data_IF_891713787063
#
_entry.id   IF_891713787063
#
_cell.length_a   1.000
_cell.length_b   1.000
_cell.length_c   1.000
_cell.angle_alpha   90.00
_cell.angle_beta   90.00
_cell.angle_gamma   90.00
#
_symmetry.space_group_name_H-M   'P 1'
#
loop_
_entity.id
_entity.type
_entity.pdbx_description
1 polymer ?
#
# COMPACT_ATOMS: atom_id res chain seq x y z
N UNK A 1 2.09 -3.58 2.27
CA UNK A 1 2.60 -4.41 2.16
C UNK A 1 4.07 -4.23 0.62
N UNK A 2 5.26 -4.60 0.64
CA UNK A 2 6.30 -3.84 -0.09
C UNK A 2 7.25 -5.25 -0.46
N UNK A 3 7.79 -5.20 -1.51
CA UNK A 3 8.11 -6.78 -1.78
C UNK A 3 9.01 -6.68 -3.75
N UNK A 4 9.77 -7.28 -3.32
CA UNK A 4 10.60 -7.79 -4.63
C UNK A 4 10.43 -9.73 -5.31
N UNK A 5 9.42 -9.51 -5.84
CA UNK A 5 9.14 -11.29 -6.47
C UNK A 5 10.20 -11.63 -7.98
N UNK A 6 10.83 -13.04 -7.53
CA UNK A 6 11.45 -13.46 -8.30
C UNK A 6 10.63 -14.75 -9.29
N UNK A 7 10.59 -15.42 -10.09
CA UNK A 7 10.29 -16.69 -10.81
C UNK A 7 9.23 -17.18 -9.76
N UNK A 8 7.92 -17.92 -10.37
CA UNK A 8 7.23 -18.46 -9.64
C UNK A 8 6.51 -17.48 -8.55
N UNK A 9 6.64 -15.85 -8.74
CA UNK A 9 5.71 -15.53 -7.73
C UNK A 9 6.41 -15.43 -5.97
N UNK A 10 7.77 -15.58 -6.37
CA UNK A 10 8.57 -15.95 -4.87
C UNK A 10 9.04 -14.70 -4.52
N UNK A 11 9.30 -14.22 -3.17
CA UNK A 11 9.67 -12.70 -2.89
C UNK A 11 11.23 -13.27 -2.49
N UNK A 12 12.19 -12.75 -2.80
CA UNK A 12 13.39 -12.53 -2.21
C UNK A 12 13.45 -11.14 -1.14
N UNK A 13 12.92 -10.79 -0.75
CA UNK A 13 12.75 -9.59 -0.03
C UNK A 13 11.09 -9.11 0.53
N UNK A 14 10.51 -8.53 1.69
CA UNK A 14 9.64 -7.61 1.80
C UNK A 14 9.09 -8.17 2.77
N UNK A 15 7.89 -6.95 2.88
CA UNK A 15 7.77 -7.32 4.32
C UNK A 15 6.39 -6.54 4.70
N UNK A 16 5.20 -6.53 5.64
CA UNK A 16 4.47 -5.95 6.01
C UNK A 16 4.60 -4.17 6.72
N UNK A 17 4.19 -3.49 6.39
CA UNK A 17 4.01 -2.02 7.58
C UNK A 17 2.70 -1.47 7.70
N UNK A 18 2.54 -0.80 8.55
CA UNK A 18 1.44 0.01 9.14
C UNK A 18 1.63 1.35 9.23
N UNK A 19 0.40 1.79 8.71
CA UNK A 19 0.59 3.51 7.97
C UNK A 19 0.04 3.97 9.71
N UNK A 20 0.97 4.78 10.73
CA UNK A 20 0.27 4.71 11.62
C UNK A 20 -0.51 5.92 11.74
N UNK A 21 -0.01 7.23 10.69
CA UNK A 21 -0.51 8.43 10.85
C UNK A 21 -0.31 8.64 8.79
N UNK A 22 -1.37 9.62 9.00
CA UNK A 22 -1.72 9.58 7.22
C UNK A 22 -1.86 11.28 7.29
N UNK A 23 -2.19 11.80 6.25
CA UNK A 23 -2.44 13.54 5.80
C UNK A 23 -2.93 13.81 4.46
N UNK A 24 -4.20 13.96 4.68
CA UNK A 24 -5.01 14.46 5.17
C UNK A 24 -5.62 12.71 6.09
N UNK A 25 -5.97 13.05 7.17
CA UNK A 25 -6.55 11.52 8.32
C UNK A 25 -7.65 10.93 7.52
N UNK A 26 -7.11 9.67 7.47
CA UNK A 26 -8.16 8.16 7.33
C UNK A 26 -7.98 8.19 5.54
N UNK A 27 -8.24 9.30 4.72
CA UNK A 27 -7.80 9.05 2.94
C UNK A 27 -6.58 9.43 2.65
N UNK A 28 -5.54 9.86 3.50
CA UNK A 28 -4.21 10.63 3.22
C UNK A 28 -3.10 9.43 2.57
N UNK A 29 -2.45 9.88 2.26
CA UNK A 29 -0.80 9.77 2.04
C UNK A 29 -0.08 9.26 3.25
N UNK A 30 0.48 8.69 3.71
CA UNK A 30 1.11 7.81 4.91
C UNK A 30 2.27 9.62 5.31
N UNK A 31 1.72 9.58 6.85
CA UNK A 31 2.61 10.58 7.21
C UNK A 31 3.70 9.97 8.18
N UNK A 32 3.28 9.03 8.95
CA UNK A 32 3.91 7.92 9.86
C UNK A 32 3.73 6.30 9.34
N UNK A 33 4.83 5.67 9.17
CA UNK A 33 4.41 4.43 8.96
C UNK A 33 5.80 3.55 9.70
N UNK A 34 5.33 2.37 10.37
CA UNK A 34 6.19 1.30 11.06
C UNK A 34 6.06 0.39 10.36
N UNK A 35 7.48 -0.05 9.67
CA UNK A 35 7.42 -2.02 9.94
C UNK A 35 7.18 -2.80 10.90
N UNK A 36 6.26 -3.63 10.67
CA UNK A 36 5.51 -4.61 11.64
C UNK A 36 5.27 -5.38 11.24
N UNK A 37 5.42 -6.83 11.44
CA UNK A 37 5.51 -8.29 11.02
C UNK A 37 3.80 -8.38 11.15
N UNK A 38 3.31 -8.67 9.70
CA UNK A 38 1.76 -9.10 10.01
C UNK A 38 1.77 -10.28 8.93
N UNK A 39 0.92 -11.62 9.33
CA UNK A 39 0.89 -12.58 9.04
C UNK A 39 0.08 -12.87 7.78
N UNK A 40 -0.95 -12.00 8.21
CA UNK A 40 -2.09 -12.32 7.20
C UNK A 40 -1.93 -11.42 6.02
N UNK A 41 -1.46 -10.41 5.85
CA UNK A 41 -1.08 -9.59 4.68
C UNK A 41 -0.15 -10.01 4.15
N UNK A 42 1.14 -10.73 5.24
CA UNK A 42 2.19 -11.12 3.93
C UNK A 42 1.93 -12.38 3.29
N UNK A 43 1.54 -12.97 3.80
CA UNK A 43 0.26 -14.14 3.47
C UNK A 43 -0.36 -13.93 1.86
N UNK A 44 -1.39 -12.81 2.28
CA UNK A 44 -2.04 -12.87 1.26
C UNK A 44 -1.16 -12.09 0.39
N UNK A 45 -0.37 -11.52 0.16
CA UNK A 45 1.09 -10.59 -0.89
C UNK A 45 1.33 -12.09 -1.35
N UNK A 46 2.02 -13.24 -0.37
CA UNK A 46 2.40 -14.52 -1.63
C UNK A 46 2.09 -15.02 -2.11
N UNK A 47 0.28 -15.04 -1.73
CA UNK A 47 -0.88 -16.10 -2.72
C UNK A 47 -0.89 -15.65 -4.03
N UNK A 48 -1.23 -14.07 -3.46
CA UNK A 48 -1.34 -13.45 -5.33
C UNK A 48 -0.23 -12.98 -5.83
N UNK A 49 0.99 -12.90 -5.33
CA UNK A 49 2.11 -13.27 -6.44
C UNK A 49 2.46 -14.43 -6.83
N UNK A 50 2.27 -15.38 -6.24
CA UNK A 50 2.10 -16.68 -6.85
C UNK A 50 0.96 -17.61 -7.79
N UNK A 51 -0.27 -16.86 -7.42
CA UNK A 51 -1.22 -16.81 -8.57
C UNK A 51 -1.06 -16.31 -10.01
N UNK A 52 -0.65 -15.00 -9.92
CA UNK A 52 0.09 -14.05 -10.90
C UNK A 52 0.95 -14.32 -11.81
N UNK A 53 1.88 -15.70 -11.28
CA UNK A 53 3.36 -15.82 -11.49
C UNK A 53 4.09 -14.67 -11.66
N UNK A 54 3.72 -13.70 -10.59
CA UNK A 54 4.27 -12.01 -10.88
C UNK A 54 5.74 -11.82 -10.42
N UNK A 55 6.54 -11.26 -11.06
CA UNK A 55 8.11 -11.25 -11.19
C UNK A 55 8.37 -9.27 -11.47
N UNK A 56 8.89 -8.94 -10.89
CA UNK A 56 9.15 -7.76 -10.58
C UNK A 56 8.91 -7.12 -8.71
N UNK A 57 9.25 -5.82 -8.62
CA UNK A 57 8.61 -5.01 -7.77
C UNK A 57 7.24 -4.70 -7.40
N UNK A 58 6.99 -4.92 -6.10
CA UNK A 58 5.26 -4.82 -5.60
C UNK A 58 5.04 -3.97 -4.77
N UNK A 59 4.39 -3.19 -4.36
CA UNK A 59 3.77 -1.69 -3.48
C UNK A 59 2.19 -2.41 -3.16
N UNK A 60 1.38 -3.23 -2.22
CA UNK A 60 0.18 -3.76 -2.32
C UNK A 60 -0.39 -2.65 -1.01
N UNK A 61 -1.06 -1.69 -1.18
CA UNK A 61 -1.91 -1.45 0.04
C UNK A 61 -3.24 -2.80 -0.08
N UNK A 62 -3.02 -2.84 1.67
CA UNK A 62 -4.05 -3.48 2.03
C UNK A 62 -5.27 -2.57 3.38
N UNK A 63 -6.36 -3.09 3.57
CA UNK A 63 -7.61 -2.90 5.00
C UNK A 63 -7.70 -4.02 5.40
N UNK A 64 -7.27 -3.92 6.93
CA UNK A 64 -7.99 -4.99 7.46
C UNK A 64 -9.05 -4.64 8.05
N UNK A 65 -9.71 -5.86 7.79
CA UNK A 65 -10.82 -6.09 8.84
C UNK A 65 -11.33 -6.07 10.21
N UNK A 66 -11.18 -5.38 11.08
CA UNK A 66 -10.55 -5.96 12.73
C UNK A 66 -11.54 -7.03 12.85
N UNK A 67 -13.29 -7.33 12.58
CA UNK A 67 -14.06 -8.04 12.86
C UNK A 67 -13.88 -9.57 12.18
N UNK A 68 -13.60 -9.55 10.98
CA UNK A 68 -12.94 -10.91 10.38
C UNK A 68 -11.50 -11.30 10.35
N UNK A 69 -10.86 -10.52 10.67
CA UNK A 69 -8.97 -10.65 11.14
C UNK A 69 -8.66 -10.52 9.28
N UNK A 70 -9.73 -10.49 8.26
CA UNK A 70 -8.80 -10.31 7.02
C UNK A 70 -8.53 -9.51 6.39
N UNK A 71 -7.48 -9.45 5.29
CA UNK A 71 -6.80 -8.11 4.84
C UNK A 71 -7.49 -8.29 3.60
N UNK A 72 -8.01 -7.06 3.05
CA UNK A 72 -9.10 -6.60 1.95
C UNK A 72 -7.80 -5.58 1.22
N UNK A 73 -7.32 -6.40 -0.14
CA UNK A 73 -6.84 -5.79 -0.94
C UNK A 73 -7.42 -4.58 -1.76
N UNK A 74 -6.45 -3.08 -1.70
CA UNK A 74 -7.19 -2.05 -2.00
C UNK A 74 -6.82 -1.82 -3.48
N UNK A 75 -5.29 -1.96 -3.47
CA UNK A 75 -4.50 -1.12 -4.60
C UNK A 75 -3.25 -1.92 -4.78
N UNK A 76 -2.84 -2.23 -6.26
CA UNK A 76 -1.89 -3.26 -6.48
C UNK A 76 -1.03 -1.96 -7.48
N UNK A 77 0.22 -1.96 -6.93
CA UNK A 77 0.93 -1.35 -7.32
C UNK A 77 2.29 -2.24 -8.17
N UNK A 78 2.67 -2.25 -9.20
CA UNK A 78 4.06 -2.67 -9.62
C UNK A 78 4.74 -2.08 -9.74
N UNK A 79 5.34 -1.46 -8.98
CA UNK A 79 6.46 -0.85 -8.86
C UNK A 79 6.85 -0.16 -7.30
N UNK A 80 8.53 0.26 -7.17
CA UNK A 80 8.72 0.59 -6.06
C UNK A 80 7.82 1.65 -5.10
N UNK A 81 7.29 1.85 -4.39
CA UNK A 81 6.34 2.33 -3.25
C UNK A 81 6.89 3.83 -2.85
N UNK A 82 6.33 4.35 -2.86
CA UNK A 82 7.08 5.80 -2.15
C UNK A 82 7.82 5.56 -0.68
N UNK A 83 7.18 4.90 0.19
CA UNK A 83 7.90 4.26 1.45
C UNK A 83 9.05 3.25 1.22
N UNK A 84 9.42 2.40 0.00
CA UNK A 84 10.31 0.95 0.13
C UNK A 84 11.39 1.09 1.02
N UNK A 85 11.86 2.59 1.32
CA UNK A 85 12.82 2.83 2.02
C UNK A 85 12.42 2.28 3.54
N UNK A 86 11.70 2.03 4.09
CA UNK A 86 10.71 1.88 5.68
C UNK A 86 11.37 -0.20 5.71
N UNK A 87 11.26 -0.68 3.98
CA UNK A 87 11.86 -2.30 3.99
C UNK A 87 12.82 -2.13 4.16
N UNK A 88 14.00 -1.50 4.33
CA UNK A 88 15.47 -1.51 3.82
C UNK A 88 16.03 -2.34 5.50
N UNK A 89 16.35 -3.22 5.14
CA UNK A 89 17.10 -4.03 6.32
C UNK A 89 18.17 -3.48 6.76
N UNK A 90 18.82 -4.49 7.93
CA UNK A 90 19.92 -3.59 8.61
C UNK A 90 21.44 -3.47 7.53
N UNK A 91 21.22 -4.43 6.65
CA UNK A 91 22.30 -4.64 5.80
C UNK A 91 22.41 -3.45 4.93
N UNK A 92 21.24 -2.93 4.85
CA UNK A 92 20.82 -1.73 3.51
C UNK A 92 20.22 -2.67 2.24
N UNK A 93 19.86 -4.08 2.61
CA UNK A 93 19.09 -4.13 1.16
C UNK A 93 17.59 -4.07 1.19
N UNK A 94 17.75 -3.38 0.09
CA UNK A 94 15.79 -2.89 -0.06
C UNK A 94 15.50 -3.44 -1.37
N UNK A 95 14.18 -3.62 -2.06
CA UNK A 95 13.78 -4.24 -3.18
C UNK A 95 14.31 -3.67 -4.61
N UNK A 96 14.45 -2.63 -4.77
CA UNK A 96 15.53 -2.22 -6.11
C UNK A 96 17.28 -2.93 -5.55
N UNK A 97 17.59 -2.93 -4.63
CA UNK A 97 19.07 -3.63 -4.46
C UNK A 97 18.98 -4.99 -4.98
N UNK A 98 17.56 -5.82 -4.25
CA UNK A 98 17.75 -7.03 -3.93
C UNK A 98 17.31 -7.57 -5.66
N UNK A 99 15.96 -6.57 -6.68
CA UNK A 99 15.78 -6.87 -8.18
C UNK A 99 17.63 -6.97 -8.41
N UNK A 100 18.25 -5.86 -8.46
CA UNK A 100 19.33 -5.65 -9.12
C UNK A 100 20.98 -6.98 -9.23
N UNK A 101 20.39 -7.05 -7.65
CA UNK A 101 21.28 -8.36 -7.71
C UNK A 101 20.56 -9.39 -8.27
N UNK A 102 19.55 -9.79 -8.35
CA UNK A 102 18.99 -10.83 -8.89
C UNK A 102 19.05 -10.24 -10.22
N UNK A 103 18.50 -9.64 -11.33
CA UNK A 103 18.77 -9.59 -12.52
C UNK A 103 20.36 -9.84 -13.30
N UNK A 104 20.89 -9.63 -12.26
CA UNK A 104 22.46 -9.14 -12.15
C UNK A 104 23.35 -10.97 -12.40
N UNK A 105 22.60 -11.62 -11.44
CA UNK A 105 23.09 -12.98 -11.64
C UNK A 105 23.87 -13.06 -9.86
N UNK A 106 23.78 -12.05 -9.04
CA UNK A 106 24.45 -12.04 -8.14
C UNK A 106 23.61 -12.62 -7.06
N UNK A 107 24.27 -13.36 -5.99
CA UNK A 107 23.04 -13.64 -4.54
C UNK A 107 22.32 -12.70 -4.10
N UNK A 108 20.72 -12.94 -3.82
CA UNK A 108 20.01 -11.58 -2.59
C UNK A 108 20.41 -12.21 -1.31
N UNK A 109 21.28 -11.39 -0.76
CA UNK A 109 21.33 -11.66 1.16
C UNK A 109 20.29 -12.04 1.59
N UNK A 110 19.88 -13.19 2.55
CA UNK A 110 18.58 -13.43 3.30
C UNK A 110 17.29 -13.93 2.45
N UNK A 111 17.24 -13.91 1.29
CA UNK A 111 16.29 -14.56 0.32
C UNK A 111 16.55 -16.05 0.76
N UNK A 112 14.53 -16.30 1.15
CA UNK A 112 14.54 -17.33 1.52
C UNK A 112 14.61 -18.48 0.54
N UNK A 113 14.87 -20.03 1.22
CA UNK A 113 15.14 -20.96 0.03
C UNK A 113 13.57 -21.55 -0.20
N UNK A 114 12.60 -20.83 -0.14
CA UNK A 114 11.42 -21.39 -0.79
C UNK A 114 10.09 -20.35 -0.76
N UNK A 115 9.15 -20.87 -1.71
CA UNK A 115 8.15 -19.97 -1.51
C UNK A 115 7.15 -19.43 -0.33
N UNK A 116 7.44 -18.40 0.52
CA UNK A 116 7.30 -17.66 1.16
C UNK A 116 7.43 -16.51 1.60
N UNK A 117 6.58 -15.74 2.98
CA UNK A 117 7.19 -14.29 3.03
C UNK A 117 8.81 -14.81 3.93
N UNK A 118 9.51 -14.14 3.52
CA UNK A 118 10.91 -14.20 4.36
C UNK A 118 11.24 -13.99 5.33
N UNK A 119 12.46 -14.96 5.92
CA UNK A 119 12.27 -14.49 7.60
C UNK A 119 12.21 -13.18 7.81
N UNK A 120 11.99 -12.93 9.27
CA UNK A 120 11.92 -11.68 9.92
C UNK A 120 13.08 -11.00 9.57
N UNK A 121 12.65 -9.92 8.61
CA UNK A 121 14.14 -9.28 8.11
C UNK A 121 14.72 -8.49 9.01
N UNK A 122 15.61 -8.32 9.36
CA UNK A 122 16.53 -7.31 10.48
C UNK A 122 15.74 -5.91 9.84
N UNK A 123 15.10 -5.13 11.08
CA UNK A 123 14.36 -4.04 10.85
C UNK A 123 13.17 -3.65 11.17
N UNK A 124 12.81 -5.03 11.39
CA UNK A 124 11.32 -4.74 12.72
C UNK A 124 11.84 -3.58 13.45
N UNK A 125 10.02 -2.80 13.59
CA UNK A 125 9.93 -1.22 14.17
C UNK A 125 10.64 -0.19 13.53
N UNK A 126 11.87 -0.63 12.41
CA UNK A 126 11.65 1.00 11.44
C UNK A 126 10.38 1.74 11.35
N UNK A 127 10.62 2.97 11.64
CA UNK A 127 9.96 3.83 11.13
C UNK A 127 9.91 5.50 10.28
N UNK A 128 9.35 4.81 9.47
CA UNK A 128 9.09 6.51 8.35
C UNK A 128 8.23 7.50 8.27
N UNK A 129 9.08 8.76 7.82
CA UNK A 129 8.43 9.72 8.67
C UNK A 129 8.75 10.27 6.99
N UNK A 130 7.21 10.79 7.04
CA UNK A 130 7.35 12.20 5.55
C UNK A 130 7.14 13.65 6.38
N UNK A 131 7.88 14.21 6.63
CA UNK A 131 8.51 15.61 7.51
C UNK A 131 7.17 16.49 7.44
N UNK A 132 6.79 16.95 5.95
CA UNK A 132 5.70 17.91 6.19
C UNK A 132 4.28 17.04 6.23
N UNK A 133 3.93 16.05 6.21
CA UNK A 133 2.88 15.48 6.39
C UNK A 133 2.47 15.33 8.18
N UNK A 134 3.69 14.60 8.95
CA UNK A 134 3.83 14.09 9.50
C UNK A 134 3.96 15.50 10.81
N UNK A 135 4.50 16.85 10.43
CA UNK A 135 3.97 17.64 10.96
C UNK A 135 2.32 18.38 10.85
N UNK A 136 1.83 18.63 10.04
CA UNK A 136 0.53 18.52 9.48
C UNK A 136 -0.30 17.26 10.18
N UNK A 137 -0.17 16.11 10.59
CA UNK A 137 -0.90 15.12 10.76
C UNK A 137 -0.36 15.50 12.39
N UNK A 138 0.35 15.53 13.22
CA UNK A 138 0.38 16.42 14.09
C UNK A 138 -0.37 17.45 15.20
N UNK A 139 -0.23 18.29 14.21
CA UNK A 139 -0.91 19.52 14.72
C UNK A 139 -2.76 19.80 14.45
N UNK A 140 -2.45 19.27 13.19
CA UNK A 140 -3.89 19.42 12.55
C UNK A 140 -4.83 18.00 12.72
N UNK A 141 -4.24 16.54 12.88
CA UNK A 141 -4.80 15.69 12.87
C UNK A 141 -5.34 15.72 14.28
N UNK A 142 -6.53 14.38 14.21
CA UNK A 142 -7.10 13.96 15.29
C UNK A 142 -6.00 13.18 16.35
N UNK A 143 -5.69 13.99 17.82
CA UNK A 143 -5.19 13.65 18.71
C UNK A 143 -5.13 12.21 18.72
N UNK A 144 -4.34 10.86 18.79
CA UNK A 144 -4.92 9.98 19.64
C UNK A 144 -5.42 9.91 20.81
N UNK A 145 -6.71 10.84 20.70
CA UNK A 145 -7.28 10.28 22.24
C UNK A 145 -7.44 8.73 22.57
N UNK A 146 -7.42 8.56 23.82
CA UNK A 146 -7.25 7.17 24.38
C UNK A 146 -8.02 6.30 24.26
N UNK A 147 -8.60 6.39 23.71
CA UNK A 147 -10.22 5.70 23.18
C UNK A 147 -9.95 5.06 21.48
N UNK A 148 -10.08 3.96 21.79
CA UNK A 148 -9.89 3.44 20.49
C UNK A 148 -10.69 3.90 19.92
N UNK A 149 -10.88 3.82 18.20
CA UNK A 149 -11.96 4.49 17.20
C UNK A 149 -12.66 6.16 17.05
N UNK A 150 -12.30 6.18 16.72
CA UNK A 150 -13.91 6.59 15.85
C UNK A 150 -13.04 7.69 14.42
N UNK A 151 -12.93 6.68 12.79
CA UNK A 151 -12.30 7.47 12.04
C UNK A 151 -12.13 6.29 11.28
N UNK A 152 -12.62 5.50 10.91
CA UNK A 152 -12.51 4.35 9.66
C UNK A 152 -12.57 2.72 10.74
N UNK A 153 -13.64 2.50 11.02
CA UNK A 153 -14.52 1.22 11.41
C UNK A 153 -13.66 0.64 12.18
N UNK A 154 -14.22 0.53 13.64
CA UNK A 154 -14.22 -0.39 14.50
C UNK A 154 -12.61 -1.05 15.40
N UNK A 155 -12.91 -1.19 16.47
CA UNK A 155 -12.28 -1.88 17.85
C UNK A 155 -11.95 -3.14 16.73
N UNK A 156 -10.87 -4.00 16.99
CA UNK A 156 -10.49 -5.10 16.57
C UNK A 156 -9.02 -4.85 17.04
N UNK A 157 -9.00 -5.68 18.48
CA UNK A 157 -7.65 -6.36 19.03
C UNK A 157 -7.38 -7.21 17.52
N UNK A 158 -6.69 -6.74 16.67
CA UNK A 158 -5.51 -7.08 15.89
C UNK A 158 -4.62 -8.23 17.00
N UNK A 159 -3.57 -9.44 16.35
CA UNK A 159 -3.12 -9.82 17.29
C UNK A 159 -2.49 -8.97 18.13
N UNK A 160 -2.61 -9.49 19.58
CA UNK A 160 -1.99 -8.63 20.84
C UNK A 160 -0.16 -8.62 20.10
N UNK A 161 0.01 -7.22 19.99
CA UNK A 161 1.86 -7.33 19.60
C UNK A 161 2.01 -6.52 21.00
N UNK A 162 3.15 -7.61 21.81
CA UNK A 162 3.90 -7.21 22.89
C UNK A 162 4.63 -6.12 21.82
N UNK A 163 5.27 -5.33 23.17
CA UNK A 163 6.17 -4.36 22.79
C UNK A 163 7.36 -4.65 21.56
N UNK A 164 7.11 -3.71 20.47
CA UNK A 164 8.42 -3.92 19.67
C UNK A 164 8.55 -2.95 19.86
N UNK A 165 10.45 -2.90 20.23
CA UNK A 165 10.97 -1.75 20.15
C UNK A 165 11.22 -1.13 19.20
N UNK A 166 10.82 0.38 19.11
CA UNK A 166 11.27 1.51 17.99
C UNK A 166 12.69 1.17 17.41
N UNK A 167 12.85 0.64 16.27
CA UNK A 167 13.73 0.85 15.71
C UNK A 167 13.80 1.69 14.48
N UNK A 168 15.09 2.54 13.97
CA UNK A 168 16.01 3.67 13.23
C UNK A 168 14.99 4.13 12.62
N UNK A 169 14.46 5.96 12.74
CA UNK A 169 13.91 6.91 11.65
C UNK A 169 14.53 6.58 10.21
N UNK A 170 13.72 6.29 9.11
CA UNK A 170 14.11 6.45 8.33
C UNK A 170 13.01 8.49 7.81
N UNK A 171 13.31 8.80 6.89
CA UNK A 171 13.16 10.06 6.85
C UNK A 171 13.27 10.26 5.33
N UNK A 172 11.68 11.05 4.90
CA UNK A 172 11.64 11.45 3.29
C UNK A 172 12.83 11.95 2.37
N UNK A 173 12.90 13.40 3.13
CA UNK A 173 13.24 14.59 2.34
C UNK A 173 14.69 14.84 3.08
N UNK A 174 14.47 14.40 4.80
CA UNK A 174 16.16 15.40 4.98
C UNK A 174 16.82 14.03 5.48
N UNK A 175 18.12 14.60 5.00
CA UNK A 175 19.38 13.82 5.62
C UNK A 175 20.40 14.32 5.98
N UNK A 176 21.00 14.04 6.99
CA UNK A 176 22.08 14.89 7.67
C UNK A 176 23.72 14.97 6.88
N UNK A 177 24.17 14.07 6.08
CA UNK A 177 24.73 13.87 5.12
C UNK A 177 24.74 14.34 3.78
N UNK A 178 23.16 15.00 3.17
CA UNK A 178 23.14 15.69 2.47
C UNK A 178 21.08 16.73 2.68
N UNK A 179 21.81 17.44 3.49
CA UNK A 179 20.47 18.50 4.30
C UNK A 179 19.87 19.28 2.75
N UNK A 180 20.13 19.62 1.74
CA UNK A 180 19.67 20.50 0.55
C UNK A 180 18.04 20.06 0.21
N UNK A 181 17.99 18.67 -0.51
CA UNK A 181 16.69 18.52 -0.18
C UNK A 181 15.60 18.71 0.19
N UNK A 182 16.17 18.12 1.85
CA UNK A 182 14.96 18.69 2.93
C UNK A 182 14.90 20.09 2.90
N UNK A 183 15.99 21.35 3.04
CA UNK A 183 15.73 22.67 2.85
C UNK A 183 14.82 22.90 1.90
N UNK A 184 14.94 22.35 0.48
CA UNK A 184 14.54 22.77 -0.77
C UNK A 184 13.11 22.26 -0.46
N UNK A 185 12.43 21.60 0.35
CA UNK A 185 11.28 20.84 0.21
C UNK A 185 10.52 21.71 1.18
N UNK A 186 11.14 22.14 2.31
CA UNK A 186 10.97 22.86 3.43
C UNK A 186 10.32 24.42 2.58
N UNK A 187 11.44 24.88 1.61
CA UNK A 187 11.61 26.32 1.50
C UNK A 187 10.18 26.14 0.28
N UNK A 188 9.88 25.41 -0.62
CA UNK A 188 8.86 25.13 -1.38
C UNK A 188 7.52 24.76 -0.86
N UNK A 189 7.31 24.23 0.12
CA UNK A 189 6.44 24.18 0.93
C UNK A 189 5.72 25.60 1.33
N UNK A 190 6.78 25.76 2.42
CA UNK A 190 6.56 27.44 2.69
C UNK A 190 6.13 28.11 1.82
N UNK A 191 6.94 28.24 0.42
CA UNK A 191 6.28 29.02 -0.45
C UNK A 191 5.00 29.10 -1.24
N UNK A 192 4.58 27.67 -1.18
CA UNK A 192 3.21 27.07 -1.64
C UNK A 192 1.78 27.73 -0.28
N UNK A 193 2.41 27.54 0.97
CA UNK A 193 1.44 28.03 1.91
C UNK A 193 1.02 29.81 1.90
N UNK A 194 2.17 30.44 1.24
CA UNK A 194 2.22 32.06 1.13
C UNK A 194 1.81 31.85 -0.40
N UNK A 195 1.49 31.19 -1.41
CA UNK A 195 1.34 31.55 -2.49
C UNK A 195 -0.17 30.87 -2.68
N UNK A 196 -0.49 30.14 -1.93
CA UNK A 196 -1.74 29.67 -1.94
C UNK A 196 -2.90 30.42 -1.35
N UNK A 197 -2.16 31.26 -0.36
CA UNK A 197 -2.85 32.00 0.71
C UNK A 197 -3.82 31.10 1.65
N UNK A 198 -2.90 30.71 2.48
CA UNK A 198 -3.46 30.29 4.25
C UNK A 198 -4.39 31.64 3.97
N UNK A 199 -5.17 32.03 3.82
CA UNK A 199 -6.58 32.74 3.79
C UNK A 199 -7.04 31.81 5.66
N UNK A 200 -6.41 32.59 7.05
CA UNK A 200 -6.92 32.12 7.98
C UNK A 200 -8.48 31.94 7.85
N UNK A 201 -9.28 30.69 7.29
CA UNK A 201 -10.69 31.03 7.03
C UNK A 201 -10.84 30.88 8.91
N UNK A 202 -11.24 32.40 9.70
CA UNK A 202 -11.80 32.46 10.81
C UNK A 202 -12.72 31.54 11.20
N UNK A 203 -12.34 30.91 12.19
CA UNK A 203 -13.46 29.41 12.43
C UNK A 203 -15.42 30.39 12.57
N UNK A 204 -15.43 31.25 12.86
CA UNK A 204 -16.61 31.95 12.45
C UNK A 204 -17.17 31.59 11.02
N UNK A 205 -16.17 31.60 9.87
CA UNK A 205 -16.79 31.84 8.56
C UNK A 205 -17.28 30.40 8.71
N UNK A 206 -16.59 28.99 8.84
CA UNK A 206 -16.91 27.65 8.60
C UNK A 206 -18.23 27.41 9.49
N UNK A 207 -17.94 28.02 10.68
CA UNK A 207 -19.23 28.25 11.80
C UNK A 207 -20.59 28.72 10.83
N UNK A 208 -20.70 29.99 10.60
CA UNK A 208 -21.39 30.62 9.18
C UNK A 208 -21.81 30.00 8.24
N UNK A 209 -21.29 29.08 7.73
CA UNK A 209 -21.23 28.24 6.54
C UNK A 209 -22.43 27.38 6.80
N UNK A 210 -22.06 26.30 8.38
CA UNK A 210 -22.69 25.66 8.97
C UNK A 210 -24.31 25.86 9.18
N UNK A 211 -24.00 27.02 10.02
CA UNK A 211 -25.44 27.51 9.84
C UNK A 211 -26.14 28.02 8.75
N UNK A 212 -25.83 28.35 8.24
CA UNK A 212 -26.61 28.80 6.93
C UNK A 212 -26.97 27.64 5.82
N UNK A 213 -26.59 26.70 5.72
CA UNK A 213 -26.95 25.12 5.83
C UNK A 213 -28.20 24.58 6.36
N UNK A 214 -27.83 24.82 8.05
CA UNK A 214 -28.78 24.37 8.68
C UNK A 214 -30.26 24.98 9.00
N UNK A 215 -30.31 26.58 7.97
CA UNK A 215 -31.09 27.45 8.12
C UNK A 215 -32.19 27.13 6.43
N UNK A 216 -31.72 26.75 5.76
CA UNK A 216 -32.12 26.21 4.44
C UNK A 216 -32.35 24.96 4.75
N UNK A 217 -32.31 23.98 5.78
CA UNK A 217 -32.61 22.64 5.88
C UNK A 217 -33.68 22.56 6.62
N UNK A 218 -34.42 23.81 6.56
CA UNK A 218 -35.31 23.92 7.59
C UNK A 218 -36.81 24.69 6.80
N UNK A 219 -37.16 24.75 5.50
CA UNK A 219 -38.28 25.03 4.48
C UNK A 219 -38.99 23.62 4.94
N UNK A 220 -39.97 23.76 5.12
CA UNK A 220 -41.10 22.88 5.81
C UNK A 220 -41.79 22.31 3.72
N UNK A 221 -41.69 21.19 4.05
CA UNK A 221 -42.70 20.25 3.00
C UNK A 221 -44.00 20.45 3.23
N UNK A 222 -44.57 20.71 1.88
CA UNK A 222 -46.48 21.17 2.48
C UNK A 222 -46.67 19.67 2.38
N UNK A 223 -47.84 19.59 3.23
CA UNK A 223 -48.44 18.24 3.49
C UNK A 223 -48.94 17.33 1.94
N UNK A 224 -48.87 16.34 2.24
CA UNK A 224 -49.27 15.41 0.96
C UNK A 224 -51.04 15.06 1.22
N UNK A 225 -51.97 14.87 0.34
CA UNK A 225 -53.28 14.73 0.82
C UNK A 225 -53.89 13.09 1.35
N UNK A 226 -54.23 13.03 1.67
CA UNK A 226 -54.55 11.43 2.46
C UNK A 226 -55.77 10.90 1.56
N UNK A 227 -55.33 9.91 0.94
CA UNK A 227 -55.94 8.24 0.15
C UNK A 227 -56.69 7.33 1.23
N UNK A 228 -57.63 7.53 1.63
CA UNK A 228 -57.82 6.07 2.43
C UNK A 228 -58.14 4.60 1.24
N UNK A 229 -58.04 3.65 2.12
CA UNK A 229 -58.91 2.73 1.54
C UNK A 229 -58.09 1.79 0.47
N UNK A 230 -57.72 0.49 1.01
CA UNK A 230 -58.15 -0.93 0.69
C UNK A 230 -57.82 -2.01 1.72
N UNK A 231 -58.47 -3.04 2.37
CA UNK A 231 -57.66 -3.94 3.09
C UNK A 231 -57.04 -5.11 2.14
N UNK A 232 -56.21 -5.99 2.44
CA UNK A 232 -56.02 -7.45 2.09
C UNK A 232 -55.06 -7.93 2.80
N UNK A 233 -55.07 -8.15 3.94
CA UNK A 233 -54.73 -9.69 4.12
C UNK A 233 -53.61 -10.27 4.23
N UNK A 234 -52.54 -11.35 5.05
CA UNK A 234 -51.50 -11.59 5.12
C UNK A 234 -51.81 -13.24 4.73
N UNK A 235 -51.11 -13.56 3.64
CA UNK A 235 -50.30 -14.97 3.96
C UNK A 235 -49.05 -15.46 3.47
N UNK A 236 -48.09 -16.21 4.18
CA UNK A 236 -46.48 -16.34 3.18
C UNK A 236 -46.89 -17.81 2.42
N UNK A 237 -45.58 -17.16 1.42
CA UNK A 237 -45.19 -18.12 0.36
C UNK A 237 -43.48 -17.90 0.28
N UNK A 238 -43.36 -18.79 0.75
CA UNK A 238 -42.02 -20.01 0.25
C UNK A 238 -40.70 -19.10 -0.27
N UNK A 239 -39.80 -19.51 -0.23
CA UNK A 239 -38.53 -19.90 -1.08
C UNK A 239 -38.79 -21.07 -2.08
N UNK A 240 -38.28 -20.48 -3.25
CA UNK A 240 -37.58 -21.56 -4.50
C UNK A 240 -36.27 -22.27 -4.24
N UNK A 241 -36.61 -23.49 -4.12
CA UNK A 241 -34.99 -24.30 -4.43
C UNK A 241 -34.87 -24.48 -5.63
N UNK A 242 -33.43 -24.69 -6.92
CA UNK A 242 -33.23 -24.73 -8.14
C UNK A 242 -34.34 -25.90 -8.73
N UNK A 243 -34.53 -25.51 -9.95
CA UNK A 243 -34.35 -26.49 -11.00
C UNK A 243 -33.25 -26.83 -11.77
N UNK A 244 -33.23 -27.77 -12.17
CA UNK A 244 -31.82 -28.69 -13.14
C UNK A 244 -31.90 -27.82 -14.21
N UNK A 245 -30.54 -28.04 -15.09
CA UNK A 245 -30.31 -27.89 -16.26
C UNK A 245 -29.81 -26.71 -17.14
N UNK A 246 -28.61 -26.69 -17.28
CA UNK A 246 -27.91 -26.34 -18.54
C UNK A 246 -26.34 -26.32 -18.66
N UNK A 247 -26.56 -27.17 -19.64
CA UNK A 247 -24.78 -27.78 -19.62
C UNK A 247 -23.76 -26.36 -19.73
N UNK A 248 -22.46 -26.90 -18.86
CA UNK A 248 -20.65 -26.27 -18.99
C UNK A 248 -20.54 -25.76 -20.23
N UNK A 249 -20.68 -24.80 -20.88
CA UNK A 249 -19.07 -24.78 -21.62
C UNK A 249 -17.81 -25.64 -21.18
N UNK A 250 -17.28 -26.55 -22.17
CA UNK A 250 -15.83 -26.65 -22.31
C UNK A 250 -14.68 -26.04 -21.96
N UNK A 251 -13.56 -25.79 -21.05
CA UNK A 251 -12.60 -25.15 -21.45
C UNK A 251 -12.00 -25.51 -22.87
N UNK A 252 -11.68 -24.06 -23.18
CA UNK A 252 -11.08 -23.81 -24.62
C UNK A 252 -9.49 -23.82 -24.21
N UNK A 253 -9.12 -25.06 -25.39
CA UNK A 253 -7.55 -25.48 -24.55
C UNK A 253 -6.68 -24.03 -25.49
N UNK A 254 -5.39 -23.45 -24.95
CA UNK A 254 -4.66 -22.57 -25.27
C UNK A 254 -3.66 -23.39 -26.35
N UNK A 255 -4.01 -22.54 -27.51
CA UNK A 255 -2.78 -22.78 -28.60
C UNK A 255 -1.26 -23.01 -28.26
N UNK A 256 -0.82 -24.28 -28.92
CA UNK A 256 0.66 -24.91 -29.03
C UNK A 256 1.33 -23.67 -28.67
N UNK A 257 2.29 -23.65 -28.16
CA UNK A 257 3.60 -22.07 -28.20
C UNK A 257 4.51 -22.94 -29.50
N UNK A 258 4.48 -21.94 -30.57
CA UNK A 258 5.92 -22.15 -31.57
C UNK A 258 6.93 -22.50 -30.66
N UNK A 259 7.49 -23.45 -31.93
CA UNK A 259 9.05 -24.09 -31.56
C UNK A 259 9.91 -23.33 -31.48
N UNK A 260 11.32 -23.18 -30.30
CA UNK A 260 12.05 -22.89 -30.51
C UNK A 260 12.89 -22.99 -31.65
N UNK A 261 13.06 -21.94 -32.08
CA UNK A 261 14.14 -22.07 -33.31
C UNK A 261 15.35 -21.91 -32.96
N UNK A 262 16.37 -23.16 -33.84
CA UNK A 262 17.79 -23.04 -33.07
C UNK A 262 18.66 -21.54 -33.56
N UNK A 263 19.36 -20.96 -31.97
CA UNK A 263 20.14 -19.79 -32.34
C UNK A 263 21.40 -20.12 -33.54
N UNK A 264 21.95 -19.50 -34.12
CA UNK A 264 23.11 -19.98 -34.65
C UNK A 264 24.48 -19.55 -33.65
N UNK A 265 25.30 -20.87 -33.40
CA UNK A 265 26.33 -21.13 -32.64
C UNK A 265 27.12 -19.68 -32.97
N UNK A 266 27.42 -19.03 -32.10
CA UNK A 266 28.66 -18.09 -31.61
C UNK A 266 29.63 -18.39 -32.49
N UNK A 267 30.33 -17.37 -33.68
CA UNK A 267 31.77 -17.55 -34.24
C UNK A 267 32.69 -17.33 -33.41
N UNK A 268 33.56 -18.05 -33.85
CA UNK A 268 34.99 -18.10 -32.54
C UNK A 268 35.26 -16.40 -32.90
N UNK A 269 35.52 -15.67 -32.00
CA UNK A 269 36.04 -14.74 -32.03
C UNK A 269 37.79 -14.54 -32.28
N UNK A 270 38.28 -14.02 -33.41
CA UNK A 270 39.67 -13.99 -34.01
C UNK A 270 39.85 -12.64 -33.23
N UNK A 271 41.09 -13.22 -32.44
CA UNK A 271 41.74 -11.85 -31.67
C UNK A 271 42.29 -11.17 -31.91
N UNK A 272 42.09 -10.24 -32.82
CA UNK A 272 42.79 -9.00 -33.32
C UNK A 272 43.78 -8.07 -32.26
N UNK A 273 44.72 -9.05 -32.24
CA UNK A 273 45.69 -8.10 -31.54
C UNK A 273 46.27 -6.66 -32.15
N UNK A 274 45.96 -5.53 -31.36
CA UNK A 274 46.26 -4.32 -31.84
C UNK A 274 47.80 -4.47 -31.79
N UNK A 275 48.94 -3.68 -33.31
CA UNK A 275 50.11 -3.80 -32.35
C UNK A 275 50.19 -2.25 -32.34
N UNK A 276 50.21 -1.67 -31.49
CA UNK A 276 50.93 -0.04 -31.24
C UNK A 276 51.19 0.32 -29.85
N UNK A 277 52.53 0.33 -29.19
CA UNK A 277 52.77 0.73 -28.06
C UNK A 277 54.38 0.57 -28.44
N UNK A 278 54.96 1.45 -29.14
CA UNK A 278 56.66 1.69 -29.33
C UNK A 278 56.74 3.18 -29.17
N UNK A 279 57.49 3.42 -28.42
CA UNK A 279 57.62 4.86 -28.04
C UNK A 279 57.49 5.44 -26.60
#
# INVERSE_FOLDING_TARGET
FHGYAADGGRFLTGGAGRKDRSWPPHTGLTAVGSRLPNPPVEQAAARLAAALDYRGILDLDFRFDPATGVPHLVDFNPRPGAQFRLFTDGAGLDVVRAQHLHLTGRAVPGAPPGRGPGRPHDGTGRVYVVENYALLSALLGPHPSGSAGEGGGALGTGPARGPVARGPVERAWFAADDPLPGFAMAAGWLTRCLVKGVRPSCPGERLRARAAKAVRGRAVAPPRPTAAGAARTASPASLPSPAPGAESPAPVQPAPNPQPTPHPQPTPHTERRNPCTTS
#
